data_IF_833074412743
#
_entry.id   IF_833074412743
#
_cell.length_a   1.000
_cell.length_b   1.000
_cell.length_c   1.000
_cell.angle_alpha   90.00
_cell.angle_beta   90.00
_cell.angle_gamma   90.00
#
_symmetry.space_group_name_H-M   'P 1'
#
loop_
_entity.id
_entity.type
_entity.pdbx_description
1 polymer ?
#
# COMPACT_ATOMS: atom_id res chain seq x y z
N UNK A 1 -36.88 11.45 -51.10
CA UNK A 1 -37.42 12.73 -50.97
C UNK A 1 -38.09 13.29 -50.76
N UNK A 2 -37.78 14.10 -49.62
CA UNK A 2 -38.82 15.04 -48.92
C UNK A 2 -38.20 16.43 -48.97
N UNK A 3 -38.63 17.13 -49.91
CA UNK A 3 -38.11 18.59 -49.58
C UNK A 3 -38.81 19.32 -48.36
N UNK A 4 -37.72 20.91 -48.24
CA UNK A 4 -38.36 22.02 -48.10
C UNK A 4 -39.12 22.76 -46.49
N UNK A 5 -38.90 22.69 -45.73
CA UNK A 5 -39.21 24.29 -45.09
C UNK A 5 -37.84 25.23 -44.48
N UNK A 6 -37.03 26.02 -45.31
CA UNK A 6 -36.40 27.46 -45.26
C UNK A 6 -37.01 27.90 -44.43
N UNK A 7 -36.51 28.93 -43.23
CA UNK A 7 -36.99 30.18 -43.13
C UNK A 7 -35.62 31.15 -42.58
N UNK A 8 -36.01 32.70 -42.65
CA UNK A 8 -34.18 33.29 -42.92
C UNK A 8 -34.20 33.94 -41.73
N UNK A 9 -33.35 34.76 -41.71
CA UNK A 9 -32.75 36.15 -40.95
C UNK A 9 -32.82 35.62 -39.58
N UNK A 10 -31.51 36.00 -38.88
CA UNK A 10 -30.97 37.70 -39.03
C UNK A 10 -29.52 37.33 -38.44
N UNK A 11 -28.67 38.39 -39.26
CA UNK A 11 -27.00 38.87 -38.92
C UNK A 11 -26.86 39.38 -37.40
N UNK A 12 -26.53 39.54 -36.84
CA UNK A 12 -25.42 40.25 -35.45
C UNK A 12 -23.74 39.47 -35.74
N UNK A 13 -23.50 41.31 -36.30
CA UNK A 13 -21.54 40.87 -35.94
C UNK A 13 -21.57 41.11 -34.00
N UNK A 14 -21.07 40.47 -33.31
CA UNK A 14 -20.24 40.75 -32.40
C UNK A 14 -19.15 40.27 -32.04
N UNK A 15 -17.38 41.22 -32.04
CA UNK A 15 -16.37 41.25 -32.46
C UNK A 15 -16.12 41.20 -30.45
N UNK A 16 -14.85 40.19 -30.61
CA UNK A 16 -14.39 40.56 -28.92
C UNK A 16 -14.66 38.76 -28.44
N UNK A 17 -13.48 37.87 -27.83
CA UNK A 17 -11.99 38.25 -27.31
C UNK A 17 -11.16 37.09 -26.82
N UNK A 18 -9.82 37.44 -27.49
CA UNK A 18 -9.12 36.19 -27.51
C UNK A 18 -8.32 35.72 -26.02
N UNK A 19 -8.97 36.00 -24.94
CA UNK A 19 -8.63 35.79 -24.02
C UNK A 19 -9.58 34.69 -22.87
N UNK A 20 -9.52 33.73 -23.59
CA UNK A 20 -10.11 32.21 -22.98
C UNK A 20 -8.89 31.83 -21.99
N UNK A 21 -8.57 32.47 -20.89
CA UNK A 21 -7.36 32.02 -19.75
C UNK A 21 -8.20 30.53 -19.37
N UNK A 22 -7.35 29.71 -19.45
CA UNK A 22 -7.66 28.08 -19.00
C UNK A 22 -7.70 28.55 -17.22
N UNK A 23 -8.56 28.39 -16.63
CA UNK A 23 -8.53 28.51 -15.17
C UNK A 23 -8.04 26.87 -15.02
N UNK A 24 -6.95 26.52 -14.54
CA UNK A 24 -6.22 25.31 -14.03
C UNK A 24 -6.75 25.31 -12.61
N UNK A 25 -8.21 25.25 -12.43
CA UNK A 25 -8.30 24.76 -10.97
C UNK A 25 -7.53 23.96 -10.66
N UNK A 26 -7.14 24.20 -8.89
CA UNK A 26 -6.34 23.10 -8.15
C UNK A 26 -6.43 21.81 -7.98
N UNK A 27 -5.81 21.00 -8.31
CA UNK A 27 -5.70 19.93 -8.35
C UNK A 27 -6.31 19.42 -6.94
N UNK A 28 -7.00 18.86 -6.11
CA UNK A 28 -7.55 18.92 -4.94
C UNK A 28 -6.49 17.92 -4.39
N UNK A 29 -5.45 18.26 -4.04
CA UNK A 29 -4.09 16.75 -3.22
C UNK A 29 -5.50 16.71 -2.47
N UNK A 30 -5.87 15.49 -2.28
CA UNK A 30 -6.40 14.74 -1.19
C UNK A 30 -5.44 14.08 -0.63
N UNK A 31 -5.49 14.17 0.79
CA UNK A 31 -4.60 14.06 1.45
C UNK A 31 -4.55 12.25 1.40
N UNK A 32 -3.40 11.61 1.76
CA UNK A 32 -3.76 10.01 1.82
C UNK A 32 -4.38 10.10 3.17
N UNK A 33 -5.60 9.20 3.23
CA UNK A 33 -5.61 9.29 4.50
C UNK A 33 -5.18 8.41 5.72
N UNK A 34 -5.10 9.03 6.60
CA UNK A 34 -3.91 8.69 7.65
C UNK A 34 -4.18 7.52 8.51
N UNK A 35 -3.22 6.68 8.06
CA UNK A 35 -2.60 5.42 8.53
C UNK A 35 -2.84 5.48 9.97
N UNK A 36 -3.46 4.82 10.57
CA UNK A 36 -3.78 5.02 12.04
C UNK A 36 -3.03 3.74 12.88
N UNK A 37 -2.76 2.75 11.70
CA UNK A 37 -1.98 1.63 12.70
C UNK A 37 -0.83 0.81 11.16
N UNK A 38 0.08 0.42 11.52
CA UNK A 38 0.58 -0.67 10.78
C UNK A 38 1.31 -2.19 11.47
N UNK A 39 0.30 -2.83 10.58
CA UNK A 39 0.61 -4.30 11.51
C UNK A 39 1.73 -4.85 10.30
N UNK A 40 2.35 -6.09 10.75
CA UNK A 40 3.19 -7.01 10.46
C UNK A 40 3.45 -8.25 10.98
N UNK A 41 4.05 -9.52 10.95
CA UNK A 41 4.14 -10.66 11.29
C UNK A 41 5.56 -11.02 11.79
N UNK A 42 6.36 -9.95 12.06
CA UNK A 42 7.78 -9.52 12.88
C UNK A 42 8.52 -10.15 12.07
N UNK A 43 9.00 -11.12 10.62
CA UNK A 43 9.68 -11.28 10.43
C UNK A 43 11.24 -10.20 9.79
N UNK A 44 12.22 -10.81 9.81
CA UNK A 44 13.08 -9.84 9.25
C UNK A 44 12.46 -9.72 8.01
N UNK A 45 13.71 -8.47 7.15
CA UNK A 45 13.49 -8.05 5.69
C UNK A 45 12.01 -7.25 5.99
N UNK A 46 10.96 -6.97 4.74
CA UNK A 46 10.10 -6.21 5.13
C UNK A 46 8.80 -6.05 6.47
N UNK A 47 8.75 -7.01 6.98
CA UNK A 47 7.75 -7.25 7.76
C UNK A 47 8.30 -6.14 9.22
N UNK A 48 9.92 -6.48 9.81
CA UNK A 48 10.05 -5.47 10.16
C UNK A 48 10.72 -4.51 9.78
N UNK A 49 10.48 -3.94 8.66
CA UNK A 49 10.79 -2.38 8.14
C UNK A 49 9.55 -1.88 8.12
N UNK A 50 8.42 -2.46 8.12
CA UNK A 50 7.12 -1.80 8.52
C UNK A 50 7.40 -1.38 9.98
N UNK A 51 7.37 -2.46 10.79
CA UNK A 51 7.27 -2.52 12.01
C UNK A 51 8.72 -1.00 12.42
N UNK A 52 9.53 -1.01 12.09
CA UNK A 52 10.40 0.32 12.42
C UNK A 52 10.10 1.63 12.24
N UNK A 53 9.56 1.43 10.80
CA UNK A 53 9.41 2.48 10.05
C UNK A 53 8.10 3.48 10.91
N UNK A 54 7.07 2.21 11.23
CA UNK A 54 6.29 2.50 12.73
C UNK A 54 6.70 3.22 13.93
N UNK A 55 7.11 3.07 14.55
CA UNK A 55 8.28 2.80 15.76
C UNK A 55 8.66 4.36 15.51
N UNK A 56 9.58 4.56 14.74
CA UNK A 56 10.26 5.68 14.29
C UNK A 56 9.64 7.13 14.03
N UNK A 57 8.06 6.80 13.40
CA UNK A 57 7.36 7.49 13.83
C UNK A 57 5.90 8.07 14.40
N UNK A 58 5.85 7.07 15.33
CA UNK A 58 5.31 7.05 16.53
C UNK A 58 3.99 6.95 15.92
N UNK A 59 3.45 5.87 14.76
CA UNK A 59 2.16 5.40 14.05
C UNK A 59 2.42 4.00 15.31
N UNK A 60 0.70 3.72 15.52
CA UNK A 60 0.58 2.70 16.48
C UNK A 60 0.88 1.60 15.70
N UNK A 61 1.72 0.49 16.43
CA UNK A 61 1.80 -0.88 15.56
C UNK A 61 1.78 -2.18 15.89
N UNK A 62 1.92 -3.26 15.71
CA UNK A 62 1.32 -4.54 16.07
C UNK A 62 1.50 -5.34 15.03
N UNK A 63 0.69 -6.19 15.00
CA UNK A 63 0.32 -7.93 14.98
C UNK A 63 0.45 -9.03 15.11
N UNK A 64 0.12 -9.66 14.18
CA UNK A 64 0.59 -11.38 15.08
C UNK A 64 1.79 -11.98 14.20
N UNK A 65 2.30 -12.78 15.04
CA UNK A 65 3.87 -13.42 15.02
C UNK A 65 3.65 -15.02 15.35
N UNK A 66 4.39 -16.22 15.16
CA UNK A 66 4.05 -17.38 15.64
C UNK A 66 4.13 -17.20 17.09
N UNK A 67 3.46 -18.49 17.75
CA UNK A 67 3.67 -18.82 19.40
C UNK A 67 5.40 -19.10 19.41
N UNK A 68 5.81 -18.57 20.41
CA UNK A 68 7.25 -18.51 20.83
C UNK A 68 8.34 -17.24 20.38
N UNK A 69 7.40 -15.85 19.61
CA UNK A 69 7.67 -15.39 18.89
C UNK A 69 8.82 -15.82 17.48
N UNK A 70 8.54 -16.59 16.92
CA UNK A 70 10.39 -17.20 16.19
C UNK A 70 10.28 -16.19 14.78
N UNK A 71 11.67 -15.95 14.41
CA UNK A 71 11.94 -15.55 13.12
C UNK A 71 12.94 -16.04 12.49
N UNK A 72 13.50 -15.53 11.42
CA UNK A 72 14.73 -16.67 10.62
C UNK A 72 15.83 -16.07 11.73
N UNK A 73 16.46 -14.80 12.27
CA UNK A 73 17.46 -14.59 13.15
C UNK A 73 16.88 -15.03 14.63
N UNK A 74 15.92 -15.71 14.94
CA UNK A 74 15.61 -16.23 16.29
C UNK A 74 14.65 -15.48 17.19
N UNK A 75 14.37 -15.27 17.74
CA UNK A 75 13.31 -14.82 18.99
C UNK A 75 13.28 -13.12 18.58
N UNK A 76 11.71 -12.75 18.22
CA UNK A 76 11.40 -11.28 17.73
C UNK A 76 11.39 -10.52 18.65
N UNK A 77 12.18 -9.37 18.97
CA UNK A 77 12.42 -8.62 19.96
C UNK A 77 10.98 -8.18 20.62
N UNK A 78 10.90 -8.01 21.84
CA UNK A 78 9.79 -7.41 22.81
C UNK A 78 9.69 -5.64 21.96
N UNK A 79 10.76 -4.95 21.77
CA UNK A 79 9.92 -3.75 21.52
C UNK A 79 9.05 -3.82 20.02
N UNK A 80 8.83 -4.83 19.41
CA UNK A 80 7.67 -5.13 18.94
C UNK A 80 5.97 -5.22 19.32
N UNK A 81 5.29 -4.82 19.69
CA UNK A 81 3.73 -5.13 19.75
C UNK A 81 2.87 -5.95 19.18
N UNK A 82 3.72 -7.18 19.25
CA UNK A 82 3.06 -8.27 18.58
C UNK A 82 2.67 -9.32 19.40
N UNK A 83 1.54 -10.04 19.25
CA UNK A 83 0.62 -11.03 19.70
C UNK A 83 0.98 -12.10 19.15
N UNK A 84 1.13 -12.98 20.05
CA UNK A 84 1.43 -14.38 19.25
C UNK A 84 0.22 -15.56 19.21
N UNK A 85 0.21 -15.96 17.94
CA UNK A 85 -0.49 -16.81 17.11
C UNK A 85 -1.29 -18.43 18.43
N UNK A 86 -1.88 -18.88 18.09
CA UNK A 86 -2.12 -20.26 19.04
C UNK A 86 -0.92 -21.26 18.49
N UNK A 87 -0.18 -21.07 16.86
CA UNK A 87 0.46 -22.18 16.56
C UNK A 87 1.97 -21.11 16.46
N UNK A 88 2.88 -22.01 16.30
CA UNK A 88 4.26 -21.61 15.97
C UNK A 88 4.47 -21.40 14.11
N UNK A 89 3.38 -22.03 13.65
CA UNK A 89 3.36 -21.83 12.07
C UNK A 89 3.42 -20.40 11.41
N UNK A 90 4.33 -20.60 9.96
CA UNK A 90 4.26 -18.89 9.62
C UNK A 90 2.63 -18.85 8.64
N UNK A 91 2.30 -19.76 8.62
CA UNK A 91 0.87 -19.74 7.54
C UNK A 91 -0.07 -18.59 8.76
N UNK A 92 -0.37 -19.61 9.35
CA UNK A 92 -1.72 -19.11 10.71
C UNK A 92 -0.81 -17.41 11.03
N UNK A 93 0.01 -17.07 11.44
CA UNK A 93 0.25 -15.47 11.62
C UNK A 93 -0.02 -14.79 10.30
N UNK A 94 0.73 -15.04 8.73
CA UNK A 94 0.19 -14.63 7.78
C UNK A 94 -1.01 -14.35 7.52
N UNK A 95 -2.18 -15.63 7.35
CA UNK A 95 -3.73 -15.10 7.50
C UNK A 95 -4.10 -14.57 8.42
N UNK A 96 -3.60 -14.46 9.99
CA UNK A 96 -4.35 -13.29 10.67
C UNK A 96 -3.83 -11.78 10.73
N UNK A 97 -2.76 -12.03 10.06
CA UNK A 97 -2.16 -10.12 9.57
C UNK A 97 -3.05 -9.60 8.43
N UNK A 98 -3.47 -10.66 7.77
CA UNK A 98 -4.21 -10.05 6.38
C UNK A 98 -5.43 -10.21 6.97
N UNK A 99 -6.15 -11.04 7.38
CA UNK A 99 -7.41 -10.35 7.82
C UNK A 99 -7.96 -9.79 8.93
N UNK A 100 -7.07 -9.25 9.74
CA UNK A 100 -7.33 -8.19 11.01
C UNK A 100 -6.63 -7.07 10.23
N UNK A 101 -6.35 -6.45 9.14
CA UNK A 101 -6.27 -5.37 8.43
C UNK A 101 -7.15 -4.89 7.62
N UNK A 102 -7.56 -3.75 7.00
CA UNK A 102 -8.23 -3.14 6.11
C UNK A 102 -7.35 -3.09 4.90
N UNK A 103 -6.44 -3.80 4.43
CA UNK A 103 -5.03 -4.09 3.21
C UNK A 103 -3.82 -4.07 3.66
N UNK A 104 -3.74 -5.34 2.70
CA UNK A 104 -2.13 -5.46 2.67
C UNK A 104 -1.12 -4.53 1.61
N UNK A 105 -0.51 -4.75 1.65
CA UNK A 105 0.75 -4.46 0.90
C UNK A 105 1.93 -4.98 1.30
N UNK A 106 2.34 -5.87 0.03
CA UNK A 106 3.33 -6.26 0.07
C UNK A 106 4.35 -5.99 -1.31
N UNK A 107 5.65 -6.12 -0.20
CA UNK A 107 7.06 -5.32 -1.19
C UNK A 107 7.67 -6.21 -1.75
N UNK A 108 8.47 -6.49 -2.58
CA UNK A 108 9.81 -7.45 -3.01
C UNK A 108 10.80 -6.19 -3.62
N UNK A 109 11.77 -7.27 -4.33
CA UNK A 109 12.30 -6.18 -5.03
C UNK A 109 12.55 -6.72 -6.68
N UNK A 110 12.61 -8.15 -6.60
CA UNK A 110 11.99 -8.87 -7.72
C UNK A 110 10.44 -8.38 -8.00
N UNK A 111 10.15 -8.54 -9.73
CA UNK A 111 8.91 -8.71 -10.14
C UNK A 111 7.96 -9.67 -9.91
N UNK A 112 8.18 -10.79 -9.43
CA UNK A 112 7.47 -11.90 -9.20
C UNK A 112 7.09 -12.00 -7.17
N UNK A 113 6.09 -12.74 -6.97
CA UNK A 113 6.02 -13.02 -5.61
C UNK A 113 6.27 -14.41 -5.08
N UNK A 114 7.08 -15.11 -4.54
CA UNK A 114 7.41 -16.14 -3.81
C UNK A 114 7.37 -16.53 -2.73
N UNK A 115 7.29 -17.78 -2.37
CA UNK A 115 7.08 -18.13 -1.23
C UNK A 115 6.01 -17.31 0.04
N UNK A 116 6.59 -17.52 1.23
CA UNK A 116 5.85 -16.94 2.08
C UNK A 116 5.07 -15.23 1.80
N UNK A 117 5.39 -14.38 1.06
CA UNK A 117 4.79 -13.57 0.10
C UNK A 117 3.54 -13.80 -0.94
N UNK A 118 3.84 -14.63 -1.71
CA UNK A 118 2.81 -15.59 -2.21
C UNK A 118 1.99 -16.01 -1.47
N UNK A 119 2.54 -16.47 -0.51
CA UNK A 119 0.86 -16.94 0.55
C UNK A 119 0.30 -16.06 0.94
N UNK A 120 1.03 -14.93 1.36
CA UNK A 120 0.31 -13.81 2.04
C UNK A 120 -1.06 -13.19 0.85
N UNK A 121 -0.52 -13.19 -0.59
CA UNK A 121 -1.59 -12.72 -1.55
C UNK A 121 -2.47 -14.13 -1.51
N UNK A 122 -2.62 -15.13 -1.98
CA UNK A 122 -3.54 -16.00 -1.62
C UNK A 122 -4.16 -15.79 -0.30
N UNK A 123 -3.76 -15.39 0.77
CA UNK A 123 -4.73 -14.88 2.18
C UNK A 123 -5.69 -14.18 1.49
N UNK A 124 -5.16 -13.08 1.22
CA UNK A 124 -5.97 -11.81 0.60
C UNK A 124 -7.21 -12.07 -0.38
N UNK A 125 -6.83 -12.72 -1.33
CA UNK A 125 -7.85 -13.15 -2.10
C UNK A 125 -8.98 -13.90 -1.46
N UNK A 126 -8.65 -15.44 -0.51
CA UNK A 126 -9.15 -15.66 0.21
C UNK A 126 -9.92 -15.34 1.31
N UNK A 127 -9.84 -14.19 1.62
CA UNK A 127 -10.48 -12.91 3.20
C UNK A 127 -11.06 -11.99 2.33
N UNK A 128 -11.00 -11.60 0.90
CA UNK A 128 -12.06 -10.74 0.27
C UNK A 128 -11.13 -9.54 0.65
N UNK A 129 -10.07 -9.43 0.83
CA UNK A 129 -9.22 -7.87 1.24
C UNK A 129 -8.21 -7.25 0.22
N UNK A 130 -7.86 -6.01 0.15
CA UNK A 130 -7.74 -5.40 -0.75
C UNK A 130 -6.00 -5.63 -0.41
N UNK A 131 -5.35 -5.46 -1.95
CA UNK A 131 -3.90 -6.17 -1.73
C UNK A 131 -3.37 -5.81 -2.66
N UNK A 132 -2.25 -5.14 -2.41
CA UNK A 132 -0.90 -4.54 -3.55
C UNK A 132 0.41 -5.21 -3.44
N UNK A 133 0.36 -5.53 -4.78
CA UNK A 133 2.08 -6.22 -4.62
C UNK A 133 2.88 -4.75 -5.37
N UNK A 134 3.76 -4.66 -4.55
CA UNK A 134 4.88 -3.58 -4.77
C UNK A 134 6.06 -4.11 -5.19
N UNK A 135 6.69 -4.19 -6.31
CA UNK A 135 8.21 -4.73 -7.02
C UNK A 135 9.08 -3.69 -7.06
N UNK A 136 10.36 -3.60 -6.21
CA UNK A 136 11.14 -2.51 -6.87
C UNK A 136 11.57 -2.40 -8.65
N UNK A 137 11.82 -3.91 -9.23
CA UNK A 137 12.46 -4.10 -10.52
C UNK A 137 11.04 -3.97 -11.07
N UNK A 138 9.78 -3.95 -11.29
CA UNK A 138 8.37 -3.57 -11.81
C UNK A 138 8.32 -2.13 -11.84
N UNK A 139 7.68 -1.70 -10.54
CA UNK A 139 7.02 -0.60 -9.82
C UNK A 139 8.21 0.47 -10.12
N UNK A 140 9.35 0.77 -9.70
CA UNK A 140 10.43 1.67 -9.34
C UNK A 140 9.97 3.04 -8.70
N UNK A 141 10.05 3.82 -9.57
CA UNK A 141 9.69 5.43 -9.02
C UNK A 141 7.97 5.40 -9.22
N UNK A 142 7.51 4.70 -9.74
CA UNK A 142 6.01 4.36 -9.43
C UNK A 142 5.22 4.31 -7.99
N UNK A 143 6.08 3.41 -7.32
CA UNK A 143 5.95 2.75 -5.99
C UNK A 143 5.07 3.45 -5.20
N UNK A 144 5.55 4.80 -4.82
CA UNK A 144 4.75 5.97 -4.02
C UNK A 144 3.55 6.00 -4.41
N UNK A 145 3.39 6.35 -5.86
CA UNK A 145 1.99 6.90 -6.02
C UNK A 145 1.06 5.70 -5.71
N UNK A 146 1.10 4.37 -6.28
CA UNK A 146 0.59 3.01 -6.50
C UNK A 146 0.00 2.78 -4.75
N UNK A 147 1.48 3.07 -3.90
CA UNK A 147 0.38 2.72 -2.41
C UNK A 147 -0.21 3.63 -1.64
N UNK A 148 0.12 5.38 -2.47
CA UNK A 148 -1.06 5.99 -1.90
C UNK A 148 -2.16 5.86 -2.54
N UNK A 149 -2.62 5.66 -3.72
CA UNK A 149 -3.64 5.34 -4.79
C UNK A 149 -4.30 4.04 -3.78
N UNK A 150 -3.75 3.34 -3.44
CA UNK A 150 -4.07 2.05 -3.02
C UNK A 150 -4.74 2.27 -1.31
N UNK A 151 -4.02 2.95 -0.61
CA UNK A 151 -4.19 3.87 0.28
C UNK A 151 -5.69 4.36 0.46
N UNK A 152 -6.07 5.29 -0.25
CA UNK A 152 -7.19 6.30 -0.48
C UNK A 152 -8.16 5.41 -0.94
N UNK A 153 -7.94 4.74 -2.09
CA UNK A 153 -9.18 4.28 -3.07
C UNK A 153 -9.86 2.96 -2.26
N UNK A 154 -9.19 2.65 -1.16
CA UNK A 154 -9.77 1.27 -0.26
C UNK A 154 -9.47 1.74 1.22
N UNK A 155 -9.40 3.03 1.41
CA UNK A 155 -9.62 3.61 2.73
C UNK A 155 -9.08 2.86 3.97
N UNK A 156 -8.00 2.28 3.97
CA UNK A 156 -7.02 1.75 5.02
C UNK A 156 -6.82 2.96 5.91
N UNK A 157 -7.59 2.50 7.02
CA UNK A 157 -6.69 2.81 8.47
C UNK A 157 -5.41 2.22 9.10
N UNK A 158 -6.03 0.64 8.85
CA UNK A 158 -4.61 -0.78 9.53
C UNK A 158 -4.13 -0.95 8.25
N UNK A 159 -2.73 -0.86 8.18
CA UNK A 159 -2.61 -1.17 6.88
C UNK A 159 -0.68 -2.83 6.60
N UNK A 160 -1.43 -3.46 6.54
CA UNK A 160 -0.34 -4.95 6.80
C UNK A 160 0.68 -4.56 5.83
N UNK A 161 1.93 -4.87 6.46
CA UNK A 161 2.88 -4.42 5.63
C UNK A 161 3.63 -6.29 5.84
N UNK A 162 4.01 -6.33 4.52
CA UNK A 162 4.28 -7.88 4.01
C UNK A 162 5.42 -7.99 3.20
N UNK A 163 6.12 -9.02 2.78
CA UNK A 163 7.27 -9.32 1.81
C UNK A 163 8.67 -10.10 2.31
N UNK A 164 9.32 -10.52 1.74
CA UNK A 164 10.77 -11.86 1.55
C UNK A 164 11.11 -11.58 3.26
N UNK A 165 11.46 -12.37 3.72
CA UNK A 165 12.87 -12.00 4.49
C UNK A 165 14.29 -11.91 4.04
N UNK A 166 14.84 -10.95 5.08
CA UNK A 166 16.07 -10.38 4.98
C UNK A 166 17.51 -11.50 4.26
N UNK A 167 17.32 -12.80 4.44
CA UNK A 167 18.17 -13.70 3.48
C UNK A 167 17.69 -14.05 2.29
N UNK A 168 16.35 -13.71 1.97
CA UNK A 168 16.25 -13.76 0.35
C UNK A 168 16.11 -13.00 -0.08
N UNK A 169 16.03 -11.41 0.24
CA UNK A 169 16.28 -10.33 -0.29
C UNK A 169 16.77 -9.10 0.45
N UNK A 170 18.03 -9.48 0.73
CA UNK A 170 18.83 -8.45 1.91
C UNK A 170 18.22 -6.96 1.35
N UNK A 171 18.61 -6.14 0.56
CA UNK A 171 17.67 -4.61 0.13
C UNK A 171 16.24 -4.50 0.54
N UNK A 172 15.46 -5.56 0.79
CA UNK A 172 13.96 -5.43 0.98
C UNK A 172 13.35 -4.22 1.86
N UNK A 173 14.04 -4.25 3.19
CA UNK A 173 14.08 -3.92 4.35
C UNK A 173 14.57 -2.23 3.75
N UNK A 174 15.35 -2.03 3.36
CA UNK A 174 15.48 -0.77 2.86
C UNK A 174 14.15 0.26 1.92
N UNK A 175 14.24 -0.99 0.89
CA UNK A 175 13.43 -0.35 -0.10
C UNK A 175 11.89 0.09 0.82
N UNK A 176 11.23 -1.40 1.47
CA UNK A 176 9.89 -0.75 1.99
C UNK A 176 9.75 0.27 3.08
N UNK A 177 11.04 0.39 3.82
CA UNK A 177 11.45 2.12 4.54
C UNK A 177 10.59 2.96 3.51
N UNK A 178 11.89 3.32 2.69
CA UNK A 178 11.74 4.67 1.23
C UNK A 178 10.01 4.72 1.01
N UNK A 179 9.68 3.71 0.81
CA UNK A 179 8.36 3.85 0.09
C UNK A 179 7.18 3.97 1.06
N UNK A 180 7.88 3.49 2.09
CA UNK A 180 6.52 3.93 3.19
C UNK A 180 6.96 5.23 3.48
N UNK A 181 7.88 5.82 3.69
CA UNK A 181 8.03 7.24 4.31
C UNK A 181 7.76 8.77 3.24
N UNK A 182 8.12 7.89 1.84
CA UNK A 182 7.63 9.03 0.58
C UNK A 182 6.18 9.23 0.80
N UNK A 183 5.14 8.19 1.35
CA UNK A 183 3.50 8.17 1.13
C UNK A 183 3.07 8.96 2.44
N UNK A 184 3.82 8.24 4.29
CA UNK A 184 3.49 8.52 5.35
C UNK A 184 3.72 9.85 5.97
N UNK A 185 4.58 10.67 5.59
CA UNK A 185 5.67 11.87 6.46
C UNK A 185 5.24 12.83 5.23
N UNK A 186 4.27 12.38 4.39
CA UNK A 186 3.52 13.85 3.68
C UNK A 186 2.56 14.66 4.68
#
# INVERSE_FOLDING_TARGET
MFNVKVYLQSRHFLTGNPDAETVHSPSHRKRAGVIKKIISGGQTGADRAGLDFAIANGVPHGGWCPAGRFAEDGKIPKRYALRETPGANYPERTEFNVRDSDGTVIFSLAGELAGGSRLTYWMAIKHRKPCLHISKERDGSAAREKLREFILRNRINTLNVAGPRASTEPAIGRFTKEVLAAVLKE
#
